data_IF_992227379956
#
_entry.id   IF_992227379956
#
_cell.length_a   1.000
_cell.length_b   1.000
_cell.length_c   1.000
_cell.angle_alpha   90.00
_cell.angle_beta   90.00
_cell.angle_gamma   90.00
#
_symmetry.space_group_name_H-M   'P 1'
#
loop_
_entity.id
_entity.type
_entity.pdbx_description
1 polymer ?
#
# COMPACT_ATOMS: atom_id res chain seq x y z
N UNK A 1 32.53 -20.65 -9.68
CA UNK A 1 32.04 -21.09 -11.56
C UNK A 1 30.76 -20.55 -11.42
N UNK A 2 29.80 -20.61 -10.12
CA UNK A 2 28.40 -20.43 -10.26
C UNK A 2 27.60 -18.58 -10.69
N UNK A 3 28.36 -18.16 -10.26
CA UNK A 3 28.01 -16.32 -11.13
C UNK A 3 28.01 -16.08 -12.28
N UNK A 4 28.82 -16.99 -13.10
CA UNK A 4 28.84 -16.48 -14.43
C UNK A 4 27.22 -17.11 -15.00
N UNK A 5 26.69 -17.77 -14.40
CA UNK A 5 25.51 -19.04 -15.04
C UNK A 5 24.53 -18.22 -14.86
N UNK A 6 24.39 -17.99 -13.36
CA UNK A 6 23.15 -17.09 -12.99
C UNK A 6 22.68 -15.61 -13.64
N UNK A 7 23.68 -14.74 -13.44
CA UNK A 7 23.64 -13.51 -14.79
C UNK A 7 22.99 -14.03 -15.75
N UNK A 8 23.62 -14.90 -16.65
CA UNK A 8 23.11 -15.59 -18.00
C UNK A 8 21.69 -15.58 -17.86
N UNK A 9 21.16 -16.17 -16.82
CA UNK A 9 20.07 -16.13 -16.68
C UNK A 9 18.83 -15.23 -16.62
N UNK A 10 19.51 -14.54 -15.78
CA UNK A 10 18.96 -13.19 -15.42
C UNK A 10 18.87 -12.26 -16.78
N UNK A 11 19.45 -11.69 -17.43
CA UNK A 11 19.65 -10.96 -18.72
C UNK A 11 19.05 -11.69 -19.66
N UNK A 12 18.47 -13.03 -19.80
CA UNK A 12 17.81 -13.58 -20.31
C UNK A 12 16.07 -13.47 -20.18
N UNK A 13 16.00 -13.47 -18.96
CA UNK A 13 14.80 -13.17 -18.34
C UNK A 13 13.94 -11.90 -18.25
N UNK A 14 14.45 -11.01 -18.00
CA UNK A 14 14.62 -9.63 -17.92
C UNK A 14 13.76 -8.82 -19.00
N UNK A 15 13.92 -8.99 -20.73
CA UNK A 15 13.04 -8.73 -21.65
C UNK A 15 11.55 -9.26 -21.31
N UNK A 16 11.54 -10.58 -20.58
CA UNK A 16 9.90 -11.26 -20.67
C UNK A 16 9.66 -10.41 -19.63
N UNK A 17 9.80 -10.28 -18.51
CA UNK A 17 9.80 -9.63 -17.53
C UNK A 17 9.50 -8.28 -17.65
N UNK A 18 10.05 -7.60 -18.19
CA UNK A 18 9.61 -5.78 -18.99
C UNK A 18 8.42 -6.18 -19.78
N UNK A 19 8.55 -7.01 -20.22
CA UNK A 19 7.26 -7.26 -21.71
C UNK A 19 5.84 -7.58 -20.72
N UNK A 20 5.58 -8.24 -20.13
CA UNK A 20 5.23 -8.49 -18.75
C UNK A 20 4.64 -7.35 -18.01
N UNK A 21 5.37 -5.87 -17.51
CA UNK A 21 5.36 -4.90 -17.38
C UNK A 21 4.36 -3.73 -18.12
N UNK A 22 4.71 -3.98 -19.05
CA UNK A 22 4.66 -2.76 -20.20
C UNK A 22 2.85 -3.34 -20.51
N UNK A 23 2.87 -4.68 -20.60
CA UNK A 23 1.22 -5.57 -20.71
C UNK A 23 0.72 -4.93 -19.55
N UNK A 24 0.52 -5.17 -18.12
CA UNK A 24 0.53 -4.59 -17.19
C UNK A 24 -0.25 -3.03 -17.69
N UNK A 25 1.18 -2.22 -17.56
CA UNK A 25 0.93 -0.55 -17.69
C UNK A 25 -0.30 -0.81 -18.65
N UNK A 26 -0.28 -1.34 -19.92
CA UNK A 26 -1.33 -1.02 -21.06
C UNK A 26 -2.69 -1.34 -20.75
N UNK A 27 -2.94 -2.15 -19.69
CA UNK A 27 -4.08 -3.03 -19.24
C UNK A 27 -4.41 -1.83 -18.24
N UNK A 28 -3.94 -1.14 -17.34
CA UNK A 28 -4.56 -0.55 -16.61
C UNK A 28 -4.08 0.95 -16.70
N UNK A 29 -3.49 1.60 -17.44
CA UNK A 29 -2.92 3.11 -17.96
C UNK A 29 -3.75 4.08 -17.98
N UNK A 30 -5.37 3.71 -17.45
CA UNK A 30 -6.41 4.77 -17.59
C UNK A 30 -7.84 4.53 -16.11
N UNK A 31 -7.09 3.51 -15.70
CA UNK A 31 -7.98 3.49 -14.48
C UNK A 31 -7.79 3.49 -12.93
N UNK A 32 -6.87 4.37 -12.49
CA UNK A 32 -7.10 5.16 -11.57
C UNK A 32 -6.03 6.02 -11.02
N UNK A 33 -5.29 7.55 -10.55
CA UNK A 33 -4.46 8.22 -10.01
C UNK A 33 -4.90 7.85 -8.68
N UNK A 34 -4.84 6.48 -8.24
CA UNK A 34 -4.95 6.52 -6.96
C UNK A 34 -3.29 6.49 -6.20
N UNK A 35 -2.87 7.23 -5.12
CA UNK A 35 -1.88 6.84 -4.07
C UNK A 35 -1.86 5.61 -3.25
N UNK A 36 -0.53 5.18 -3.79
CA UNK A 36 -0.30 4.08 -3.12
C UNK A 36 0.93 3.76 -1.99
N UNK A 37 0.99 3.71 -0.92
CA UNK A 37 2.68 3.11 -0.05
C UNK A 37 2.47 1.59 0.21
N UNK A 38 3.17 1.68 -0.35
CA UNK A 38 3.85 -0.46 0.43
C UNK A 38 4.74 -0.09 0.92
N UNK A 39 4.55 -0.97 2.32
CA UNK A 39 5.84 -0.74 3.50
C UNK A 39 6.35 -2.59 2.91
N UNK A 40 7.26 -3.07 2.66
CA UNK A 40 7.69 -4.07 2.84
C UNK A 40 8.81 -4.38 4.52
N UNK A 41 8.25 -5.36 4.77
CA UNK A 41 8.84 -5.89 6.39
C UNK A 41 10.35 -6.24 5.94
N UNK A 42 11.40 -5.63 6.71
CA UNK A 42 13.24 -5.87 6.66
C UNK A 42 13.26 -6.35 7.70
N UNK A 43 12.52 -6.33 9.16
CA UNK A 43 13.18 -7.19 10.20
C UNK A 43 13.84 -8.55 9.66
N UNK A 44 14.20 -9.09 10.63
CA UNK A 44 15.00 -10.43 10.54
C UNK A 44 14.33 -11.44 10.10
N UNK A 45 14.63 -12.44 8.91
CA UNK A 45 13.94 -13.62 8.43
C UNK A 45 13.22 -12.85 7.30
N UNK A 46 12.95 -11.47 6.91
CA UNK A 46 12.01 -11.13 5.99
C UNK A 46 12.46 -11.02 5.17
N UNK A 47 13.19 -11.36 4.53
CA UNK A 47 13.78 -11.69 2.95
C UNK A 47 12.81 -11.44 1.72
N UNK A 48 12.03 -12.63 1.96
CA UNK A 48 11.43 -13.00 1.00
C UNK A 48 9.76 -12.13 1.02
N UNK A 49 9.77 -10.88 2.67
CA UNK A 49 8.82 -9.80 2.24
C UNK A 49 9.45 -8.37 1.21
N UNK A 50 10.81 -8.42 1.34
CA UNK A 50 11.52 -7.85 0.88
C UNK A 50 10.98 -7.45 -0.74
N UNK A 51 11.53 -8.88 -1.17
CA UNK A 51 11.38 -9.11 -2.71
C UNK A 51 9.83 -9.22 -3.21
N UNK A 52 9.05 -9.64 -2.09
CA UNK A 52 7.16 -9.17 -2.60
C UNK A 52 6.97 -8.35 -2.84
N UNK A 53 7.31 -7.24 -1.90
CA UNK A 53 7.19 -5.68 -1.71
C UNK A 53 7.66 -5.00 -2.71
N UNK A 54 9.21 -5.87 -2.84
CA UNK A 54 9.77 -4.69 -4.01
C UNK A 54 8.99 -5.13 -5.46
N UNK A 55 8.72 -6.53 -5.70
CA UNK A 55 7.94 -6.88 -7.14
C UNK A 55 6.47 -6.10 -7.08
N UNK A 56 6.10 -6.10 -6.37
CA UNK A 56 4.44 -5.59 -6.41
C UNK A 56 4.46 -4.13 -6.03
N UNK A 57 5.49 -3.52 -5.54
CA UNK A 57 5.50 -1.81 -5.74
C UNK A 57 6.22 -1.59 -6.96
N UNK A 58 6.90 -2.43 -7.88
CA UNK A 58 6.96 -2.56 -9.37
C UNK A 58 5.44 -2.48 -10.12
N UNK A 59 5.01 -3.12 -9.84
CA UNK A 59 3.94 -3.53 -10.71
C UNK A 59 3.18 -2.09 -10.06
N UNK A 60 2.78 -1.60 -9.05
CA UNK A 60 1.66 -0.87 -8.64
C UNK A 60 2.42 0.36 -9.37
N UNK A 61 3.75 0.79 -8.78
CA UNK A 61 4.29 2.25 -9.59
C UNK A 61 3.96 2.77 -11.20
N UNK A 62 4.16 0.87 -11.86
CA UNK A 62 3.56 1.54 -13.51
C UNK A 62 2.12 1.60 -13.73
N UNK A 63 1.20 0.94 -12.85
CA UNK A 63 -0.09 1.01 -12.86
C UNK A 63 -0.83 2.42 -11.93
N UNK A 64 -0.56 3.05 -11.12
CA UNK A 64 -0.90 4.09 -9.84
C UNK A 64 0.46 5.05 -9.45
N UNK A 65 0.11 5.34 -8.73
CA UNK A 65 0.71 6.78 -7.88
C UNK A 65 1.61 5.65 -6.55
N UNK A 66 2.85 5.10 -7.00
CA UNK A 66 2.81 3.57 -5.82
C UNK A 66 4.48 4.37 -5.70
N UNK A 67 4.52 4.02 -4.15
CA UNK A 67 5.64 4.41 -3.42
C UNK A 67 5.72 2.82 -2.73
N UNK A 68 7.42 2.50 -2.65
CA UNK A 68 7.87 1.66 -2.04
C UNK A 68 8.77 2.35 -0.60
N UNK A 69 8.51 1.99 0.85
CA UNK A 69 9.30 2.14 1.53
C UNK A 69 9.40 0.53 2.50
N UNK A 70 11.13 0.33 2.88
CA UNK A 70 11.12 -0.52 4.08
C UNK A 70 10.72 -0.14 5.14
N UNK A 71 10.77 -1.01 6.11
CA UNK A 71 10.88 -0.83 7.38
C UNK A 71 12.14 -1.85 8.36
N UNK A 72 12.17 -2.06 9.48
CA UNK A 72 12.43 -3.05 10.87
C UNK A 72 11.86 -2.22 11.86
N UNK A 73 13.29 -1.79 13.24
CA UNK A 73 12.89 -1.07 14.00
C UNK A 73 13.22 0.51 13.76
N UNK A 74 13.29 1.13 12.41
CA UNK A 74 13.18 2.79 11.51
C UNK A 74 13.20 2.24 10.44
N UNK A 75 12.97 3.17 9.78
CA UNK A 75 12.92 3.38 8.33
C UNK A 75 13.95 3.19 7.33
N UNK A 76 14.03 1.95 6.46
CA UNK A 76 15.15 1.90 5.45
C UNK A 76 14.94 2.28 4.36
N UNK A 77 16.54 3.05 3.95
CA UNK A 77 15.86 3.38 2.52
C UNK A 77 16.61 2.77 1.50
N UNK A 78 16.05 2.75 1.00
CA UNK A 78 15.51 2.37 -0.39
C UNK A 78 16.56 2.99 -1.50
N UNK A 79 17.26 2.47 -2.38
CA UNK A 79 18.03 3.08 -4.16
C UNK A 79 16.48 3.54 -4.62
N UNK A 80 15.79 2.84 -4.57
CA UNK A 80 14.12 3.56 -5.58
C UNK A 80 13.12 3.48 -4.41
N UNK A 81 12.78 4.40 -4.16
CA UNK A 81 11.39 4.75 -3.52
C UNK A 81 10.04 4.26 -4.71
N UNK A 82 10.35 4.23 -5.93
CA UNK A 82 9.42 4.02 -6.90
C UNK A 82 9.82 3.26 -8.08
N UNK A 83 10.67 2.12 -7.68
CA UNK A 83 10.88 1.28 -8.77
C UNK A 83 10.23 1.12 -10.13
N UNK A 84 10.35 1.12 -11.14
CA UNK A 84 9.39 0.93 -12.32
C UNK A 84 10.36 0.15 -13.31
N UNK A 85 11.05 -0.31 -13.46
CA UNK A 85 12.18 -1.36 -14.13
C UNK A 85 12.36 -2.21 -13.36
N UNK A 86 12.40 -3.44 -14.34
CA UNK A 86 13.16 -4.96 -14.07
C UNK A 86 14.42 -4.46 -13.30
N UNK A 87 14.92 -3.48 -13.57
CA UNK A 87 16.78 -3.03 -13.18
C UNK A 87 16.72 -2.34 -11.66
N UNK A 88 15.69 -1.50 -11.96
CA UNK A 88 15.58 -0.89 -10.37
C UNK A 88 15.21 -1.93 -9.77
N UNK A 89 14.01 -3.11 -9.78
CA UNK A 89 13.46 -3.96 -8.92
C UNK A 89 14.64 -4.74 -8.22
N UNK A 90 15.12 -5.47 -9.17
CA UNK A 90 16.52 -6.10 -9.18
C UNK A 90 17.80 -5.37 -7.93
N UNK A 91 17.83 -4.29 -8.61
CA UNK A 91 18.67 -2.93 -7.15
C UNK A 91 18.25 -2.82 -5.94
N UNK A 92 16.68 -2.79 -5.93
CA UNK A 92 16.25 -2.70 -4.45
C UNK A 92 16.29 -4.45 -4.24
N UNK A 93 15.85 -5.18 -4.25
CA UNK A 93 16.20 -6.76 -3.74
C UNK A 93 18.18 -7.16 -3.73
N UNK A 94 18.68 -6.63 -4.35
CA UNK A 94 19.78 -6.78 -3.93
C UNK A 94 20.73 -5.56 -3.14
N UNK A 95 20.02 -4.82 -3.16
CA UNK A 95 20.58 -3.63 -2.03
C UNK A 95 19.86 -4.17 -0.39
N UNK A 96 18.52 -4.01 -0.70
CA UNK A 96 18.22 -4.33 1.14
C UNK A 96 18.03 -5.58 1.88
N UNK A 97 18.31 -6.04 2.65
CA UNK A 97 18.50 -6.82 3.51
C UNK A 97 18.62 -6.64 4.95
N UNK A 98 17.40 -8.14 5.15
CA UNK A 98 16.17 -8.16 6.44
C UNK A 98 17.46 -8.36 7.49
N UNK A 99 17.39 -6.96 8.19
CA UNK A 99 17.51 -7.09 9.58
C UNK A 99 17.14 -6.77 10.79
N UNK A 100 17.03 -6.94 12.25
CA UNK A 100 16.94 -6.09 13.47
C UNK A 100 15.07 -6.65 13.46
N UNK A 101 14.72 -5.75 14.44
CA UNK A 101 12.94 -6.00 15.49
C UNK A 101 12.05 -5.48 14.30
N UNK A 102 10.82 -5.77 14.45
CA UNK A 102 9.96 -5.25 14.02
C UNK A 102 8.84 -4.46 14.17
N UNK A 103 9.13 -3.02 13.95
CA UNK A 103 8.08 -1.81 14.28
C UNK A 103 7.66 -1.81 12.88
N UNK A 104 5.81 -1.86 13.15
CA UNK A 104 5.01 -1.74 11.57
C UNK A 104 5.06 -0.05 11.41
N UNK A 105 4.79 0.75 12.84
CA UNK A 105 4.82 1.89 13.00
C UNK A 105 5.96 2.69 12.52
N UNK A 106 6.95 2.38 12.27
CA UNK A 106 7.99 3.31 11.80
C UNK A 106 7.78 3.46 10.32
N UNK A 107 7.01 2.51 9.08
CA UNK A 107 6.75 3.08 7.82
C UNK A 107 5.72 3.75 8.05
N UNK A 108 4.57 3.61 9.27
CA UNK A 108 3.76 5.06 8.66
C UNK A 108 3.73 5.93 9.06
N UNK A 109 5.04 6.56 9.93
CA UNK A 109 5.19 7.93 10.84
C UNK A 109 5.47 8.65 9.78
N UNK A 110 6.64 8.64 8.73
CA UNK A 110 6.86 9.32 8.00
C UNK A 110 5.62 10.13 7.52
N UNK A 111 4.49 9.16 6.71
CA UNK A 111 3.51 10.05 6.33
C UNK A 111 2.60 10.42 7.19
N UNK A 112 2.53 10.11 8.81
CA UNK A 112 1.59 10.90 9.64
C UNK A 112 1.92 12.10 10.11
N UNK A 113 3.35 12.21 9.98
CA UNK A 113 3.93 13.26 10.43
C UNK A 113 4.13 14.64 9.22
N UNK A 114 4.34 14.16 8.17
CA UNK A 114 4.49 14.92 6.83
C UNK A 114 2.81 15.42 6.30
N UNK A 115 1.74 14.66 7.25
CA UNK A 115 0.49 14.49 6.71
C UNK A 115 0.00 14.51 4.84
N UNK A 116 0.79 13.84 4.91
CA UNK A 116 1.22 12.58 3.58
C UNK A 116 0.12 11.71 3.50
N UNK A 117 -1.17 12.46 2.60
CA UNK A 117 -2.21 11.67 2.00
C UNK A 117 -2.19 10.44 1.27
N UNK A 118 -2.85 8.79 1.75
CA UNK A 118 -2.45 8.43 0.79
C UNK A 118 -3.71 7.76 0.43
N UNK A 119 -4.14 6.85 -0.52
CA UNK A 119 -5.87 6.27 -0.66
C UNK A 119 -5.65 5.05 -0.10
N UNK A 120 -4.29 4.34 -0.46
CA UNK A 120 -3.88 2.87 0.08
C UNK A 120 -3.13 2.67 0.69
N UNK A 121 -2.62 2.10 1.79
CA UNK A 121 -1.93 1.67 2.28
C UNK A 121 -1.50 -0.21 2.16
N UNK A 122 -0.52 -0.71 1.93
CA UNK A 122 -0.16 -2.19 1.46
C UNK A 122 1.13 -2.47 2.37
N UNK A 123 1.00 -3.53 3.04
CA UNK A 123 1.78 -3.48 4.50
C UNK A 123 2.26 -5.08 4.22
N UNK A 124 2.84 -5.30 3.90
CA UNK A 124 4.15 -6.57 3.30
C UNK A 124 4.82 -7.54 4.66
N UNK A 125 4.38 -7.98 5.20
CA UNK A 125 5.01 -8.42 7.08
C UNK A 125 4.40 -10.26 7.51
N UNK A 126 5.07 -10.77 8.15
CA UNK A 126 4.83 -12.18 8.80
C UNK A 126 3.41 -11.39 10.60
N UNK A 127 3.44 -9.97 10.01
CA UNK A 127 2.63 -9.48 11.39
C UNK A 127 3.26 -9.42 12.88
N UNK A 128 4.56 -9.72 13.00
CA UNK A 128 5.16 -10.03 14.36
C UNK A 128 5.55 -8.73 15.08
N UNK A 129 4.86 -8.06 14.55
CA UNK A 129 4.82 -6.23 15.35
C UNK A 129 5.13 -6.42 16.95
N UNK A 130 6.66 -5.98 17.22
CA UNK A 130 7.50 -6.53 18.86
C UNK A 130 8.00 -5.00 19.65
N UNK A 131 8.04 -4.14 18.42
CA UNK A 131 8.43 -2.58 19.01
C UNK A 131 7.60 -1.59 18.51
N UNK A 132 7.70 -0.67 19.47
CA UNK A 132 6.95 0.48 19.34
C UNK A 132 7.73 1.48 18.74
N UNK A 133 6.80 2.54 17.59
CA UNK A 133 8.23 3.70 17.24
C UNK A 133 7.21 4.64 17.05
N UNK A 134 8.18 5.72 18.24
CA UNK A 134 7.43 6.83 18.85
C UNK A 134 6.38 6.75 19.09
N UNK A 135 6.45 5.75 20.17
CA UNK A 135 5.24 5.77 21.02
C UNK A 135 4.18 4.97 20.74
N UNK A 136 4.10 4.69 19.18
CA UNK A 136 2.87 4.13 18.85
C UNK A 136 3.25 2.58 18.53
N UNK A 137 2.00 1.39 18.48
CA UNK A 137 2.27 0.80 17.51
C UNK A 137 1.46 0.78 16.39
N UNK A 138 1.60 0.01 15.51
CA UNK A 138 0.94 0.21 13.59
C UNK A 138 -0.77 0.63 14.07
N UNK A 139 -1.51 -0.31 14.86
CA UNK A 139 -2.87 -0.15 14.58
C UNK A 139 -3.01 1.38 15.21
N UNK A 140 -2.44 1.86 16.33
CA UNK A 140 -2.47 2.96 17.48
C UNK A 140 -2.36 3.76 16.20
N UNK A 141 -1.30 3.89 15.73
CA UNK A 141 -0.84 4.73 14.68
C UNK A 141 -1.26 5.34 13.41
N UNK A 142 -2.23 4.02 12.78
CA UNK A 142 -3.31 4.04 11.85
C UNK A 142 -4.46 4.88 11.82
N UNK A 143 -4.98 4.63 13.39
CA UNK A 143 -6.13 5.38 14.00
C UNK A 143 -6.00 6.44 14.04
N UNK A 144 -4.88 7.25 14.15
CA UNK A 144 -4.76 8.38 14.02
C UNK A 144 -4.30 9.15 13.27
N UNK A 145 -3.87 8.36 11.83
CA UNK A 145 -3.70 9.05 10.89
C UNK A 145 -5.08 8.87 9.97
N UNK A 146 -5.83 8.09 9.69
CA UNK A 146 -7.55 7.77 9.38
C UNK A 146 -7.91 8.83 10.06
N UNK A 147 -8.03 9.21 11.82
CA UNK A 147 -8.89 10.79 12.37
C UNK A 147 -7.66 11.91 11.63
N UNK A 148 -6.67 11.83 11.37
CA UNK A 148 -6.27 13.61 10.89
C UNK A 148 -5.62 13.50 9.88
N UNK A 149 -5.29 12.75 8.24
CA UNK A 149 -4.56 12.83 7.79
C UNK A 149 -5.50 12.11 6.97
N UNK A 150 -6.14 10.74 6.31
CA UNK A 150 -7.20 10.36 5.44
C UNK A 150 -8.32 9.31 6.21
N UNK A 151 -8.75 9.87 6.76
CA UNK A 151 -10.49 8.78 7.02
C UNK A 151 -11.09 7.65 6.25
N UNK A 152 -10.22 8.04 4.85
CA UNK A 152 -10.57 7.01 3.77
C UNK A 152 -9.40 5.91 3.59
N UNK A 153 -8.12 6.23 4.08
CA UNK A 153 -6.74 5.36 3.62
C UNK A 153 -8.00 3.31 3.94
N UNK A 154 -7.57 3.19 3.03
CA UNK A 154 -7.85 1.23 3.11
C UNK A 154 -5.94 0.89 3.50
N UNK A 155 -6.40 -0.62 4.19
CA UNK A 155 -5.45 -0.92 4.52
C UNK A 155 -5.60 -2.78 3.99
N UNK A 156 -4.22 -3.38 3.29
CA UNK A 156 -4.17 -4.59 3.16
C UNK A 156 -3.28 -4.68 3.69
N UNK A 157 -2.79 -5.85 4.17
CA UNK A 157 -2.02 -6.97 4.79
C UNK A 157 -1.82 -8.14 3.56
N UNK A 158 -0.48 -7.90 3.01
CA UNK A 158 0.25 -9.08 2.62
C UNK A 158 0.99 -10.03 3.52
N UNK A 159 0.21 -10.76 3.99
CA UNK A 159 0.98 -12.10 5.19
C UNK A 159 1.58 -12.63 4.26
N UNK A 160 2.75 -12.61 4.69
CA UNK A 160 5.06 -13.17 4.13
C UNK A 160 4.42 -14.69 5.56
N UNK A 161 4.25 -15.62 5.49
CA UNK A 161 3.98 -16.95 6.44
C UNK A 161 2.83 -16.94 7.42
N UNK A 162 3.47 -17.82 8.53
CA UNK A 162 1.91 -18.28 9.50
C UNK A 162 1.74 -16.95 10.47
N UNK A 163 1.15 -15.95 9.73
CA UNK A 163 0.91 -14.64 10.31
C UNK A 163 0.45 -13.95 11.96
N UNK A 164 1.05 -13.28 12.74
CA UNK A 164 0.01 -13.54 14.10
C UNK A 164 -0.92 -13.04 14.58
N UNK A 165 -1.76 -13.87 15.16
CA UNK A 165 -3.44 -13.21 15.48
C UNK A 165 -3.72 -11.79 16.34
N UNK A 166 -2.30 -11.75 16.96
CA UNK A 166 -2.53 -10.18 17.86
C UNK A 166 -2.17 -8.64 17.06
N UNK A 167 -1.90 -8.69 15.96
CA UNK A 167 -1.74 -7.29 14.98
C UNK A 167 -3.38 -7.43 14.59
N UNK A 168 -3.99 -8.64 14.16
CA UNK A 168 -4.91 -8.57 13.74
C UNK A 168 -6.13 -8.51 14.55
N UNK A 169 -5.78 -8.60 15.81
CA UNK A 169 -6.67 -8.25 17.27
C UNK A 169 -6.36 -6.83 17.16
N UNK A 170 -5.36 -6.06 17.82
CA UNK A 170 -4.77 -4.94 17.38
C UNK A 170 -5.78 -4.12 16.06
N UNK A 171 -5.90 -4.26 15.24
CA UNK A 171 -6.33 -3.56 14.32
C UNK A 171 -8.30 -3.37 14.59
N UNK A 172 -8.60 -4.28 14.58
CA UNK A 172 -9.71 -4.66 14.88
C UNK A 172 -10.49 -4.08 16.47
N UNK A 173 -9.62 -4.30 17.21
CA UNK A 173 -9.94 -3.51 18.80
C UNK A 173 -9.84 -1.74 18.56
N UNK A 174 -8.80 -1.39 17.42
CA UNK A 174 -9.09 -0.24 17.20
C UNK A 174 -9.88 0.35 15.88
N UNK A 175 -11.13 -0.50 15.43
CA UNK A 175 -11.98 -0.83 15.02
C UNK A 175 -11.72 -0.50 12.77
N UNK A 176 -10.56 -0.58 12.75
CA UNK A 176 -9.56 -0.64 11.66
C UNK A 176 -10.22 -1.33 10.38
N UNK A 177 -10.94 -1.28 9.73
CA UNK A 177 -11.02 -2.35 8.52
C UNK A 177 -9.32 -2.81 7.52
N UNK A 178 -9.84 -3.69 7.17
CA UNK A 178 -8.51 -4.31 6.68
C UNK A 178 -8.92 -5.43 5.56
N UNK A 179 -7.48 -5.50 4.50
CA UNK A 179 -8.04 -6.71 3.84
C UNK A 179 -6.64 -7.68 4.15
N UNK A 180 -6.59 -8.89 4.15
CA UNK A 180 -5.52 -10.49 4.21
C UNK A 180 -5.19 -10.83 3.20
N UNK A 181 -4.01 -10.76 1.94
CA UNK A 181 -4.37 -11.57 1.05
C UNK A 181 -2.74 -12.41 1.70
N UNK A 182 -2.56 -14.20 1.62
CA UNK A 182 -1.45 -14.93 2.19
C UNK A 182 -0.83 -15.14 1.12
N UNK A 183 0.84 -14.78 1.24
CA UNK A 183 1.77 -15.46 0.17
C UNK A 183 2.45 -16.36 0.90
N UNK A 184 2.30 -17.79 0.31
CA UNK A 184 3.74 -18.33 0.60
C UNK A 184 5.14 -18.01 0.24
N UNK A 185 6.04 -17.52 1.92
CA UNK A 185 6.92 -17.20 1.80
C UNK A 185 8.15 -18.11 1.16
N UNK A 186 7.73 -19.73 0.78
CA UNK A 186 8.91 -20.30 0.05
C UNK A 186 8.54 -20.06 -1.51
N UNK A 187 7.54 -19.85 -2.35
CA UNK A 187 6.94 -19.43 -3.35
C UNK A 187 6.01 -18.71 -3.70
N UNK A 188 6.44 -17.10 -3.73
CA UNK A 188 5.36 -16.12 -4.15
C UNK A 188 4.68 -16.28 -5.34
N UNK A 189 3.12 -16.14 -4.76
CA UNK A 189 2.49 -16.73 -6.09
C UNK A 189 2.11 -15.08 -6.85
N UNK A 190 2.77 -15.01 -8.14
CA UNK A 190 2.50 -13.81 -8.76
C UNK A 190 0.66 -13.40 -9.32
N UNK A 191 0.25 -14.65 -8.98
CA UNK A 191 -1.31 -14.64 -9.46
C UNK A 191 -1.89 -13.67 -8.40
N UNK A 192 -1.46 -14.11 -7.68
CA UNK A 192 -1.98 -12.94 -6.13
C UNK A 192 -1.88 -11.84 -6.49
N UNK A 193 -0.49 -11.17 -6.91
CA UNK A 193 -0.46 -10.00 -7.39
C UNK A 193 -1.39 -9.11 -8.45
N UNK A 194 -1.55 -9.93 -9.47
CA UNK A 194 -2.49 -9.68 -10.39
C UNK A 194 -4.17 -9.21 -9.42
N UNK A 195 -4.66 -10.15 -8.25
CA UNK A 195 -5.89 -10.28 -8.17
C UNK A 195 -5.99 -8.93 -7.19
N UNK A 196 -4.55 -8.61 -6.30
CA UNK A 196 -4.46 -7.47 -5.93
C UNK A 196 -4.43 -6.07 -6.25
N UNK A 197 -3.52 -5.85 -7.49
CA UNK A 197 -3.86 -4.97 -8.90
C UNK A 197 -5.59 -4.04 -9.14
N UNK A 198 -5.60 -5.59 -9.16
CA UNK A 198 -7.56 -5.25 -9.98
C UNK A 198 -8.22 -5.46 -8.74
N UNK A 199 -7.97 -5.59 -7.30
CA UNK A 199 -8.67 -4.68 -5.75
C UNK A 199 -8.32 -3.28 -5.85
N UNK A 200 -6.95 -3.01 -6.33
CA UNK A 200 -6.58 -1.69 -6.23
C UNK A 200 -7.46 -0.80 -6.80
N UNK A 201 -7.22 -1.19 -8.32
CA UNK A 201 -8.48 -0.62 -9.08
C UNK A 201 -10.08 -0.58 -9.07
N UNK A 202 -10.31 -1.20 -8.25
CA UNK A 202 -11.70 -1.50 -7.98
C UNK A 202 -11.95 -0.28 -6.46
N UNK A 203 -10.92 -0.25 -5.56
CA UNK A 203 -10.93 0.54 -4.37
C UNK A 203 -10.96 2.44 -5.00
N UNK A 204 -10.15 2.27 -5.77
CA UNK A 204 -9.46 3.35 -6.25
C UNK A 204 -10.67 4.14 -7.38
N UNK A 205 -11.88 3.31 -7.84
CA UNK A 205 -13.07 3.75 -8.49
C UNK A 205 -13.86 4.06 -7.70
N UNK A 206 -13.88 4.08 -6.43
CA UNK A 206 -14.84 4.31 -4.92
C UNK A 206 -14.28 5.83 -4.32
N UNK A 207 -13.33 5.63 -4.73
CA UNK A 207 -12.70 7.06 -4.06
C UNK A 207 -13.00 8.08 -5.14
N UNK A 208 -13.01 8.11 -6.17
CA UNK A 208 -13.09 9.35 -7.34
C UNK A 208 -14.51 9.60 -7.32
N UNK A 209 -15.73 8.44 -7.04
CA UNK A 209 -17.02 9.41 -7.19
C UNK A 209 -17.72 9.87 -5.99
N UNK A 210 -16.84 10.30 -5.09
CA UNK A 210 -17.23 10.74 -4.17
C UNK A 210 -17.06 12.02 -4.11
N UNK A 211 -16.61 12.93 -5.08
CA UNK A 211 -16.37 14.82 -4.72
C UNK A 211 -16.89 15.70 -5.79
N UNK A 212 -17.89 14.73 -7.07
CA UNK A 212 -18.84 16.09 -7.48
C UNK A 212 -19.71 15.81 -7.16
N UNK A 213 -20.58 16.48 -6.49
CA UNK A 213 -22.34 17.08 -6.11
C UNK A 213 -22.31 17.82 -5.30
N UNK A 214 -21.70 19.02 -4.77
CA UNK A 214 -22.15 19.93 -4.08
C UNK A 214 -21.93 21.61 -4.62
N UNK A 215 -21.38 22.09 -5.45
CA UNK A 215 -21.49 23.26 -5.88
C UNK A 215 -23.17 23.81 -6.69
N UNK A 216 -23.72 24.23 -6.59
CA UNK A 216 -24.53 25.16 -7.35
C UNK A 216 -26.13 25.01 -6.81
N UNK A 217 -26.27 25.68 -5.77
CA UNK A 217 -27.79 26.54 -5.56
C UNK A 217 -28.08 27.23 -4.54
N UNK A 218 -27.68 28.28 -5.03
CA UNK A 218 -27.67 29.86 -3.98
C UNK A 218 -28.78 30.41 -3.79
N UNK A 219 -29.06 30.50 -2.57
CA UNK A 219 -30.17 31.36 -2.16
C UNK A 219 -30.80 32.23 -3.20
N UNK A 220 -32.21 32.73 -3.45
CA UNK A 220 -32.89 33.66 -3.79
C UNK A 220 -33.93 33.60 -2.70
N UNK A 221 -33.48 35.09 -1.71
CA UNK A 221 -34.23 35.29 -0.69
C UNK A 221 -35.58 36.25 -1.15
N UNK A 222 -36.34 35.92 -0.64
CA UNK A 222 -37.84 37.10 -0.33
C UNK A 222 -38.99 37.46 -1.45
N UNK A 223 -40.06 37.24 -1.18
CA UNK A 223 -41.09 37.93 -0.90
C UNK A 223 -42.48 37.49 0.04
N UNK A 224 -42.60 38.35 0.72
CA UNK A 224 -43.69 38.02 1.42
C UNK A 224 -44.98 38.21 0.45
N UNK A 225 -46.03 37.26 1.51
CA UNK A 225 -47.29 37.12 0.85
C UNK A 225 -48.23 36.26 2.13
N UNK A 226 -48.88 37.20 2.72
CA UNK A 226 -49.99 36.59 3.96
C UNK A 226 -51.06 35.80 2.66
N UNK A 227 -51.86 34.91 3.52
CA UNK A 227 -53.15 34.60 3.47
C UNK A 227 -52.89 33.26 4.25
N UNK A 228 -53.93 32.77 5.59
CA UNK A 228 -54.66 32.81 6.01
C UNK A 228 -55.41 30.86 5.13
N UNK A 229 -55.94 30.08 5.58
CA UNK A 229 -57.52 29.50 5.64
C UNK A 229 -57.63 28.51 6.51
N UNK A 230 -58.02 28.29 7.27
CA UNK A 230 -58.80 27.57 8.47
C UNK A 230 -59.06 26.06 7.76
N UNK A 231 -59.53 25.33 8.96
CA UNK A 231 -60.08 24.01 8.65
C UNK A 231 -61.26 23.52 7.71
N UNK A 232 -61.14 22.14 7.36
CA UNK A 232 -61.84 21.60 7.64
C UNK A 232 -61.33 19.60 7.43
#
# INVERSE_FOLDING_TARGET
DDSATSDSLAEDVIPLAEARLEALRAKWKNRADAKVAVFGDASASMQCAIEAATIFASMVSECFDGELSFFNHDLVSSPHTKPSTVRETLEVCDTIRADGTTSLAAALWPYYEAKKSMDMIVLVTDEEENEKYQGHLFAELLAKYKEEVNQKVTLIVVCVGNGNNKFRQDLTDANIEYRVVYIDGSRPDLVKFDALLGQIAILSSRCTRGGDNIAGHKRGEGSKGDNDWTMV
#
